data_IF_483642203485
#
_entry.id   IF_483642203485
#
_cell.length_a   1.000
_cell.length_b   1.000
_cell.length_c   1.000
_cell.angle_alpha   90.00
_cell.angle_beta   90.00
_cell.angle_gamma   90.00
#
_symmetry.space_group_name_H-M   'P 1'
#
loop_
_entity.id
_entity.type
_entity.pdbx_description
1 polymer ?
#
# COMPACT_ATOMS: atom_id res chain seq x y z
N UNK A 1 -2.68 18.25 25.85
CA UNK A 1 -3.34 16.51 25.85
C UNK A 1 -4.57 17.00 24.44
N UNK A 2 -4.09 16.30 23.38
CA UNK A 2 -4.72 16.68 21.72
C UNK A 2 -6.26 16.21 21.87
N UNK A 3 -7.41 16.68 21.31
CA UNK A 3 -8.82 16.79 21.16
C UNK A 3 -8.74 15.01 20.63
N UNK A 4 -10.31 14.26 20.78
CA UNK A 4 -10.13 13.34 19.85
C UNK A 4 -10.81 13.94 19.00
N UNK A 5 -10.68 13.84 17.48
CA UNK A 5 -10.95 14.06 16.34
C UNK A 5 -12.69 14.71 15.91
N UNK A 6 -13.53 14.70 16.24
CA UNK A 6 -14.74 14.87 15.43
C UNK A 6 -14.74 13.93 14.04
N UNK A 7 -15.27 12.82 14.40
CA UNK A 7 -15.83 12.65 12.75
C UNK A 7 -16.96 13.07 12.27
N UNK A 8 -16.52 13.08 11.10
CA UNK A 8 -17.66 14.34 10.32
C UNK A 8 -17.63 13.33 9.33
N UNK A 9 -19.37 12.81 9.19
CA UNK A 9 -19.58 12.09 7.86
C UNK A 9 -19.29 12.45 6.58
N UNK A 10 -19.12 13.91 6.58
CA UNK A 10 -19.71 14.58 5.27
C UNK A 10 -18.78 14.76 4.33
N UNK A 11 -17.15 14.61 4.30
CA UNK A 11 -15.76 14.65 4.01
C UNK A 11 -15.56 13.01 3.33
N UNK A 12 -16.17 12.36 3.24
CA UNK A 12 -16.03 11.18 2.94
C UNK A 12 -16.32 10.62 1.15
N UNK A 13 -16.67 11.54 0.73
CA UNK A 13 -16.88 11.32 -0.53
C UNK A 13 -15.97 11.27 -1.61
N UNK A 14 -14.27 11.20 -1.17
CA UNK A 14 -12.94 11.10 -1.68
C UNK A 14 -11.92 10.02 -1.30
N UNK A 15 -12.67 9.40 -0.19
CA UNK A 15 -11.85 8.59 0.37
C UNK A 15 -12.00 7.12 0.27
N UNK A 16 -11.37 6.31 -1.13
CA UNK A 16 -11.63 5.18 -1.45
C UNK A 16 -11.39 4.24 -0.72
N UNK A 17 -9.74 4.66 0.40
CA UNK A 17 -9.64 3.24 1.22
C UNK A 17 -10.11 3.82 2.41
N UNK A 18 -11.09 4.59 2.50
CA UNK A 18 -11.41 4.68 3.94
C UNK A 18 -12.56 3.83 4.23
N UNK A 19 -13.36 2.87 2.63
CA UNK A 19 -14.38 2.24 3.38
C UNK A 19 -13.85 0.91 3.35
N UNK A 20 -14.30 0.48 4.91
CA UNK A 20 -13.75 -0.77 5.79
C UNK A 20 -14.09 -2.05 4.67
N UNK A 21 -14.77 -1.87 3.81
CA UNK A 21 -14.62 -3.13 2.49
C UNK A 21 -13.92 -3.27 1.55
N UNK A 22 -13.76 -2.07 1.13
CA UNK A 22 -12.62 -1.61 0.41
C UNK A 22 -11.16 -1.84 0.80
N UNK A 23 -11.22 -1.60 2.39
CA UNK A 23 -9.96 -1.97 2.71
C UNK A 23 -9.66 -3.45 3.06
N UNK A 24 -10.54 -4.15 3.19
CA UNK A 24 -10.91 -5.60 3.43
C UNK A 24 -10.78 -6.29 1.90
N UNK A 25 -11.04 -5.76 1.14
CA UNK A 25 -11.17 -6.26 -0.44
C UNK A 25 -9.85 -6.11 -1.22
N UNK A 26 -9.08 -4.77 -0.96
CA UNK A 26 -7.67 -4.36 -1.37
C UNK A 26 -6.65 -4.76 -0.57
N UNK A 27 -6.52 -4.66 0.85
CA UNK A 27 -5.60 -5.56 1.90
C UNK A 27 -5.53 -7.32 2.10
N UNK A 28 -7.16 -7.41 2.63
CA UNK A 28 -7.45 -8.86 3.06
C UNK A 28 -7.21 -9.74 2.25
N UNK A 29 -8.30 -9.66 1.01
CA UNK A 29 -8.00 -10.51 0.17
C UNK A 29 -6.57 -10.74 -0.73
N UNK A 30 -5.83 -9.13 -0.90
CA UNK A 30 -4.78 -9.83 -1.86
C UNK A 30 -3.48 -10.54 -0.72
N UNK A 31 -3.47 -10.07 0.63
CA UNK A 31 -2.72 -10.44 1.77
C UNK A 31 -3.04 -12.53 1.94
N UNK A 32 -4.16 -12.74 2.13
CA UNK A 32 -4.81 -13.88 2.22
C UNK A 32 -4.37 -14.94 0.84
N UNK A 33 -4.83 -14.31 -0.21
CA UNK A 33 -4.51 -15.18 -1.35
C UNK A 33 -2.91 -15.32 -1.62
N UNK A 34 -2.07 -14.35 -0.99
CA UNK A 34 -0.67 -14.31 -1.29
C UNK A 34 -0.25 -15.71 -0.30
N UNK A 35 -0.93 -15.57 1.17
CA UNK A 35 -0.47 -16.75 2.32
C UNK A 35 -1.05 -18.25 1.50
N UNK A 36 -1.79 -18.01 1.37
CA UNK A 36 -2.65 -19.34 0.84
C UNK A 36 -1.87 -19.64 -0.57
N UNK A 37 -1.23 -18.96 -1.16
CA UNK A 37 0.05 -19.22 -2.35
C UNK A 37 1.05 -19.70 -2.20
N UNK A 38 1.76 -19.68 -0.75
CA UNK A 38 2.35 -20.20 -0.33
C UNK A 38 2.73 -21.70 -0.31
N UNK A 39 1.68 -22.66 -0.33
CA UNK A 39 1.30 -24.19 -0.57
C UNK A 39 1.27 -24.28 -2.27
N UNK A 40 1.68 -23.49 -3.13
CA UNK A 40 1.19 -23.48 -4.33
C UNK A 40 2.75 -23.69 -5.10
N UNK A 41 2.63 -24.73 -6.57
CA UNK A 41 4.22 -24.61 -7.26
C UNK A 41 4.73 -23.55 -7.51
N UNK A 42 5.80 -23.37 -8.10
CA UNK A 42 6.79 -21.95 -8.08
C UNK A 42 5.85 -21.14 -9.29
N UNK A 43 5.43 -21.61 -10.30
CA UNK A 43 4.88 -20.96 -11.74
C UNK A 43 3.42 -20.10 -10.94
N UNK A 44 2.18 -20.93 -10.13
CA UNK A 44 0.62 -20.71 -9.92
C UNK A 44 1.21 -19.73 -8.78
N UNK A 45 1.73 -19.81 -7.93
CA UNK A 45 2.75 -18.64 -6.81
C UNK A 45 2.92 -17.48 -7.51
N UNK A 46 3.64 -17.49 -8.32
CA UNK A 46 4.05 -16.44 -8.46
C UNK A 46 3.15 -15.35 -9.57
N UNK A 47 2.11 -16.21 -10.79
CA UNK A 47 1.22 -15.59 -11.06
C UNK A 47 0.30 -15.22 -9.58
N UNK A 48 0.23 -15.62 -8.56
CA UNK A 48 -1.05 -14.92 -7.77
C UNK A 48 0.13 -13.80 -7.09
N UNK A 49 0.99 -13.84 -6.62
CA UNK A 49 2.09 -13.05 -5.92
C UNK A 49 1.86 -11.68 -6.68
N UNK A 50 2.40 -11.80 -8.40
CA UNK A 50 2.29 -11.19 -9.10
C UNK A 50 1.20 -10.10 -9.31
N UNK A 51 -0.32 -10.68 -9.05
CA UNK A 51 -1.19 -10.01 -9.99
C UNK A 51 -1.93 -9.43 -8.34
N UNK A 52 -1.82 -10.27 -7.09
CA UNK A 52 -2.05 -9.47 -6.24
C UNK A 52 -1.26 -8.09 -5.85
N UNK A 53 -0.04 -8.07 -5.46
CA UNK A 53 0.87 -6.64 -6.00
C UNK A 53 0.84 -5.70 -6.81
N UNK A 54 0.34 -6.26 -8.09
CA UNK A 54 0.09 -5.32 -8.76
C UNK A 54 -1.15 -4.44 -8.99
N UNK A 55 -2.21 -5.24 -8.49
CA UNK A 55 -3.89 -4.52 -8.24
C UNK A 55 -3.60 -4.09 -6.34
N UNK A 56 -2.91 -4.18 -5.53
CA UNK A 56 -2.70 -3.41 -4.82
C UNK A 56 -1.81 -2.40 -5.01
N UNK A 57 -0.64 -2.22 -5.49
CA UNK A 57 0.19 -1.04 -6.13
C UNK A 57 -0.40 0.03 -6.81
N UNK A 58 -1.39 -0.67 -8.14
CA UNK A 58 -2.50 0.43 -8.98
C UNK A 58 -3.30 0.83 -8.50
N UNK A 59 -3.90 0.00 -6.59
CA UNK A 59 -4.58 1.09 -6.59
C UNK A 59 -4.32 1.89 -5.57
N UNK A 60 -2.81 1.79 -4.62
CA UNK A 60 -2.45 2.85 -4.25
C UNK A 60 -1.81 4.07 -4.83
N UNK A 61 -1.53 3.87 -6.15
CA UNK A 61 -0.90 4.72 -7.34
C UNK A 61 -2.25 5.74 -7.17
N UNK A 62 -3.27 4.93 -8.10
CA UNK A 62 -4.55 5.65 -8.24
C UNK A 62 -5.22 6.23 -7.26
N UNK A 63 -5.16 5.67 -6.17
CA UNK A 63 -5.55 6.59 -4.90
C UNK A 63 -4.52 7.65 -4.41
N UNK A 64 -3.56 7.90 -4.27
CA UNK A 64 -2.53 8.70 -3.96
C UNK A 64 -2.80 9.84 -4.45
N UNK A 65 -3.81 9.87 -5.53
CA UNK A 65 -3.94 11.23 -6.16
C UNK A 65 -5.32 12.30 -5.66
N UNK A 66 -6.47 11.21 -4.46
CA UNK A 66 -7.82 11.16 -4.27
C UNK A 66 -6.56 11.63 -2.44
N UNK A 67 -5.96 10.84 -1.97
CA UNK A 67 -6.07 10.56 -0.50
C UNK A 67 -4.68 12.26 -0.36
N UNK A 68 -3.68 11.95 -1.16
CA UNK A 68 -3.05 12.88 -0.95
C UNK A 68 -2.25 12.80 0.32
N UNK A 69 -2.36 11.43 0.59
CA UNK A 69 -1.38 10.79 1.88
C UNK A 69 0.41 10.30 1.35
N UNK A 70 1.10 10.75 1.94
CA UNK A 70 3.02 10.20 1.96
C UNK A 70 3.05 9.07 1.75
N UNK A 71 1.91 7.71 2.36
CA UNK A 71 2.28 6.41 2.67
C UNK A 71 1.95 6.13 0.78
N UNK A 72 0.81 6.30 0.27
CA UNK A 72 -0.06 5.89 -0.98
C UNK A 72 0.91 6.02 -2.89
N UNK A 73 1.65 7.47 -1.93
CA UNK A 73 2.46 7.40 -2.99
C UNK A 73 3.88 6.81 -3.14
N UNK A 74 4.47 6.27 -1.74
CA UNK A 74 5.73 5.74 -2.05
C UNK A 74 5.65 3.87 -2.45
N UNK A 75 4.38 3.39 -1.45
CA UNK A 75 4.34 2.10 -1.01
C UNK A 75 3.66 1.79 -2.48
N UNK A 76 2.73 2.11 -3.49
CA UNK A 76 2.40 2.28 -4.68
C UNK A 76 3.31 1.95 -5.57
N UNK A 77 4.42 2.80 -5.69
CA UNK A 77 5.56 2.21 -6.55
C UNK A 77 6.39 0.90 -6.12
N UNK A 78 6.51 0.78 -5.25
CA UNK A 78 7.05 -0.21 -4.06
C UNK A 78 6.41 -1.40 -4.26
N UNK A 79 5.49 -1.40 -4.36
CA UNK A 79 4.22 -2.94 -4.94
C UNK A 79 4.34 -3.23 -6.35
N UNK A 80 4.58 -2.13 -7.29
CA UNK A 80 4.94 -2.69 -8.59
C UNK A 80 6.60 -3.06 -8.94
N UNK A 81 7.72 -2.43 -8.01
CA UNK A 81 8.72 -2.92 -7.89
C UNK A 81 8.62 -4.64 -7.46
N UNK A 82 7.93 -4.90 -6.63
CA UNK A 82 7.98 -6.49 -5.93
C UNK A 82 7.48 -7.05 -6.87
N UNK A 83 6.33 -6.81 -7.60
CA UNK A 83 5.77 -7.96 -8.35
C UNK A 83 6.28 -8.11 -9.73
N UNK A 84 7.54 -6.93 -10.14
CA UNK A 84 8.35 -7.35 -11.32
C UNK A 84 9.90 -8.36 -10.75
N UNK A 85 10.35 -7.80 -9.38
CA UNK A 85 11.28 -9.06 -8.46
C UNK A 85 10.50 -10.60 -8.75
N UNK A 86 9.28 -10.44 -8.46
CA UNK A 86 8.64 -11.55 -8.59
C UNK A 86 8.64 -12.51 -9.73
N UNK A 87 8.18 -11.71 -10.87
CA UNK A 87 8.13 -12.48 -12.34
C UNK A 87 9.52 -12.81 -12.36
N UNK A 88 10.60 -11.96 -12.41
CA UNK A 88 12.13 -11.57 -12.33
C UNK A 88 12.39 -13.42 -11.96
N UNK A 89 12.21 -13.42 -10.77
CA UNK A 89 12.58 -14.51 -9.94
C UNK A 89 11.86 -15.37 -10.45
N UNK A 90 10.66 -16.09 -10.67
CA UNK A 90 10.09 -16.92 -11.85
C UNK A 90 10.49 -17.77 -13.35
N UNK A 91 10.58 -16.33 -13.74
CA UNK A 91 11.32 -16.74 -14.97
C UNK A 91 12.48 -17.11 -14.95
N UNK A 92 13.88 -17.31 -13.67
CA UNK A 92 15.08 -17.51 -13.08
C UNK A 92 15.99 -16.42 -14.09
N UNK A 93 15.76 -15.45 -14.05
CA UNK A 93 16.62 -13.90 -14.51
C UNK A 93 17.18 -14.13 -13.17
N UNK A 94 16.39 -13.77 -11.60
CA UNK A 94 17.05 -13.33 -10.67
C UNK A 94 17.23 -15.22 -10.24
N UNK A 95 19.01 -14.99 -9.55
CA UNK A 95 19.29 -16.42 -8.92
C UNK A 95 19.34 -15.91 -7.53
N UNK A 96 17.96 -16.05 -6.74
CA UNK A 96 18.00 -15.36 -5.44
C UNK A 96 17.83 -17.46 -5.01
N UNK A 97 18.01 -18.24 -5.39
CA UNK A 97 18.31 -18.92 -4.83
C UNK A 97 17.36 -20.24 -3.86
N UNK A 98 17.52 -20.80 -2.89
CA UNK A 98 16.09 -21.61 -2.07
C UNK A 98 15.65 -20.74 -1.28
N UNK A 99 16.37 -19.43 -0.66
CA UNK A 99 15.65 -18.25 -0.21
C UNK A 99 15.15 -17.33 -0.60
N UNK A 100 15.11 -17.63 -1.59
CA UNK A 100 14.23 -16.33 -2.72
C UNK A 100 12.86 -16.30 -2.64
N UNK A 101 11.79 -17.08 -2.40
CA UNK A 101 10.60 -16.90 -1.95
C UNK A 101 10.41 -16.51 -0.29
N UNK A 102 11.03 -16.78 0.47
CA UNK A 102 11.54 -16.22 1.84
C UNK A 102 12.21 -14.74 1.78
N UNK A 103 12.72 -14.51 1.05
CA UNK A 103 13.79 -13.03 0.54
C UNK A 103 12.02 -12.09 0.32
N UNK A 104 11.32 -13.15 -0.84
CA UNK A 104 10.54 -11.64 -1.42
C UNK A 104 9.51 -11.47 -0.72
N UNK A 105 8.94 -12.70 -0.06
CA UNK A 105 8.11 -12.38 0.92
C UNK A 105 8.24 -11.00 2.39
N UNK A 106 9.59 -11.41 3.06
CA UNK A 106 10.00 -10.96 4.30
C UNK A 106 9.91 -9.71 3.54
N UNK A 107 10.59 -9.47 2.29
CA UNK A 107 11.57 -7.90 2.00
C UNK A 107 9.96 -7.13 1.10
N UNK A 108 8.91 -7.52 0.83
CA UNK A 108 7.69 -7.17 0.86
C UNK A 108 7.04 -7.29 1.81
N UNK A 109 6.63 -7.72 2.94
CA UNK A 109 5.90 -7.36 4.25
C UNK A 109 6.72 -6.54 5.05
N UNK A 110 7.96 -6.59 4.86
CA UNK A 110 8.80 -5.57 5.85
C UNK A 110 9.01 -4.09 5.71
N UNK A 111 9.25 -4.27 3.73
CA UNK A 111 9.06 -3.04 3.07
C UNK A 111 7.62 -2.10 3.10
N UNK A 112 6.60 -2.90 2.73
CA UNK A 112 5.50 -2.63 3.38
C UNK A 112 4.98 -1.59 3.97
N UNK A 113 5.62 -2.53 5.32
CA UNK A 113 5.34 -2.17 6.76
C UNK A 113 5.88 -1.03 6.84
N UNK A 114 7.18 -1.05 6.35
CA UNK A 114 8.47 0.36 6.73
C UNK A 114 8.13 1.60 6.01
N UNK A 115 7.44 1.92 4.81
CA UNK A 115 6.58 2.31 4.48
C UNK A 115 5.75 3.10 4.43
N UNK A 116 4.96 2.07 4.66
CA UNK A 116 3.49 2.93 5.75
C UNK A 116 3.70 3.49 7.05
N UNK A 117 4.64 3.25 7.74
CA UNK A 117 4.87 3.16 9.13
C UNK A 117 5.74 4.49 8.95
N UNK A 118 6.88 4.46 8.46
CA UNK A 118 8.56 5.46 8.23
C UNK A 118 7.29 6.73 7.30
N UNK A 119 6.61 6.72 6.38
CA UNK A 119 5.88 8.12 5.75
C UNK A 119 5.38 8.82 6.39
N UNK A 120 4.14 8.31 7.46
CA UNK A 120 3.75 8.70 8.38
C UNK A 120 4.10 9.38 9.16
N UNK A 121 5.47 8.57 9.69
CA UNK A 121 6.12 9.29 11.08
C UNK A 121 6.91 10.24 10.80
N UNK A 122 7.48 10.51 9.40
CA UNK A 122 8.53 11.33 8.94
C UNK A 122 7.61 12.36 8.11
N UNK A 123 6.97 12.34 7.27
CA UNK A 123 5.75 13.25 6.39
C UNK A 123 4.61 13.53 6.96
N UNK A 124 4.35 13.26 8.36
CA UNK A 124 2.77 13.76 8.72
C UNK A 124 2.76 15.49 8.39
N UNK A 125 3.41 16.71 7.78
CA UNK A 125 3.49 17.52 7.75
C UNK A 125 2.67 17.98 5.92
N UNK A 126 2.05 17.41 5.37
CA UNK A 126 1.58 17.60 4.48
C UNK A 126 0.11 18.13 4.07
N UNK A 127 -0.31 18.94 5.68
CA UNK A 127 -1.82 19.59 5.13
C UNK A 127 -0.82 20.68 5.87
N UNK A 128 -0.71 21.76 4.69
CA UNK A 128 -1.00 23.15 4.87
C UNK A 128 -2.25 23.50 5.73
N UNK A 129 -1.73 24.10 6.92
CA UNK A 129 -3.03 24.81 8.07
C UNK A 129 -3.44 25.83 6.32
N UNK A 130 -4.64 25.37 6.09
CA UNK A 130 -5.21 26.59 5.05
C UNK A 130 -6.14 27.06 6.37
N UNK A 131 -5.66 28.14 7.20
CA UNK A 131 -5.75 29.24 7.66
C UNK A 131 -7.03 29.94 6.71
N UNK A 132 -8.35 29.28 7.31
CA UNK A 132 -9.68 29.66 7.00
C UNK A 132 -10.31 30.84 8.27
N UNK A 133 -8.73 31.15 9.18
CA UNK A 133 -9.24 32.42 10.17
C UNK A 133 -8.45 33.29 9.47
N UNK A 134 -9.02 33.79 8.30
CA UNK A 134 -8.68 35.49 7.85
C UNK A 134 -10.30 35.88 8.76
N UNK A 135 -10.38 36.79 9.31
CA UNK A 135 -11.22 37.42 10.19
C UNK A 135 -11.99 38.25 8.84
N UNK A 136 -12.69 37.81 8.57
CA UNK A 136 -13.72 39.10 7.85
C UNK A 136 -13.49 40.27 8.17
N UNK A 137 -12.62 41.33 8.39
CA UNK A 137 -12.69 42.61 8.64
C UNK A 137 -13.06 43.38 8.09
N UNK A 138 -13.92 44.65 8.59
CA UNK A 138 -15.09 45.33 8.14
C UNK A 138 -15.87 45.45 7.45
#
# INVERSE_FOLDING_TARGET
MSRPRDFDPGKDAGDWSGNWRTLLMLWGFPGLAMLGALGLDPTPRAVVWTVMLSVMGLACIVNSRRCGRTHCRFTGPFLIVMAILVIGFAIGWLPLGRFGWPILGATSFAGFFALWWGSERIWGLFLPERDSDAPAGR
#
